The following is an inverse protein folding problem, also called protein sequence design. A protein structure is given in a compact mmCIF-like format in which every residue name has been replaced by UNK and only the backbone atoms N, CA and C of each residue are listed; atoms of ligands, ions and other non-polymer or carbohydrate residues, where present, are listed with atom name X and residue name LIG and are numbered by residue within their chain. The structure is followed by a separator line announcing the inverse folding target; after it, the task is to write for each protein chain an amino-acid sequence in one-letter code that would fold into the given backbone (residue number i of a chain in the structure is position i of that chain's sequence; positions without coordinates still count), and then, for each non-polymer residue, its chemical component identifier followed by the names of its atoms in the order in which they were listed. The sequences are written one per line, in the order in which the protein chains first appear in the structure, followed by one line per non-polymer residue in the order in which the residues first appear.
data_IF_351460662348
#
_entry.id   IF_351460662348
#
_cell.length_a   1.000
_cell.length_b   1.000
_cell.length_c   1.000
_cell.angle_alpha   90.00
_cell.angle_beta   90.00
_cell.angle_gamma   90.00
#
_symmetry.space_group_name_H-M   'P 1'
#
loop_
_entity.id
_entity.type
_entity.pdbx_description
1 polymer ?
#
# COMPACT_ATOMS: atom_id res chain seq x y z
N UNK A 1 -33.29 20.06 -7.47
CA UNK A 1 -31.88 20.24 -6.45
C UNK A 1 -31.48 19.48 -6.19
N UNK A 2 -31.02 18.09 -7.21
CA UNK A 2 -30.32 17.04 -6.47
C UNK A 2 -29.42 16.85 -5.47
N UNK A 3 -29.97 16.79 -4.10
CA UNK A 3 -28.95 16.43 -3.14
C UNK A 3 -27.90 15.24 -3.03
N UNK A 4 -26.63 15.30 -3.98
CA UNK A 4 -25.71 14.74 -3.71
C UNK A 4 -25.15 14.13 -2.64
N UNK A 5 -25.35 12.90 -1.44
CA UNK A 5 -24.74 12.60 -0.53
C UNK A 5 -23.45 13.18 -0.65
N UNK A 6 -22.58 13.99 0.96
CA UNK A 6 -21.84 14.02 0.53
C UNK A 6 -21.18 12.71 0.78
N UNK A 7 -19.61 12.62 -0.07
CA UNK A 7 -19.02 10.99 0.34
C UNK A 7 -18.58 11.49 1.64
N UNK A 8 -18.74 10.27 1.92
CA UNK A 8 -17.67 10.15 3.19
C UNK A 8 -16.21 9.24 2.99
N UNK A 9 -15.65 10.11 2.12
CA UNK A 9 -14.02 10.40 1.40
C UNK A 9 -13.53 9.84 3.03
N UNK A 10 -13.19 9.42 3.27
CA UNK A 10 -11.66 8.92 4.27
C UNK A 10 -10.45 9.71 4.39
N UNK A 11 -10.25 10.86 4.52
CA UNK A 11 -9.03 11.38 3.70
C UNK A 11 -7.97 10.71 4.62
N UNK A 12 -6.64 10.48 4.12
CA UNK A 12 -5.71 10.13 5.03
C UNK A 12 -5.66 11.41 5.99
N UNK A 13 -5.23 11.38 7.05
CA UNK A 13 -4.72 11.97 8.06
C UNK A 13 -3.12 12.87 8.24
N UNK A 14 -2.83 13.35 7.12
CA UNK A 14 -1.40 13.75 6.78
C UNK A 14 -0.73 13.92 8.39
N UNK A 15 -1.81 14.81 9.45
CA UNK A 15 -0.81 14.98 10.39
C UNK A 15 -0.86 13.99 11.68
N UNK A 16 -1.17 12.90 11.56
CA UNK A 16 -0.99 11.61 12.35
C UNK A 16 0.39 10.92 11.72
N UNK A 17 0.79 11.34 10.71
CA UNK A 17 2.15 10.40 10.32
C UNK A 17 3.33 11.43 10.89
N UNK A 18 3.97 10.03 11.38
CA UNK A 18 5.20 10.31 11.95
C UNK A 18 6.21 10.43 10.45
N UNK A 19 6.61 11.28 10.10
CA UNK A 19 7.94 11.24 9.06
C UNK A 19 9.24 11.42 9.79
N UNK A 20 9.94 10.33 9.65
CA UNK A 20 11.49 10.66 9.74
C UNK A 20 12.21 11.40 8.83
N UNK A 21 13.22 12.07 9.96
CA UNK A 21 14.26 12.92 9.04
C UNK A 21 14.91 12.27 8.11
N UNK A 22 14.66 12.85 6.92
CA UNK A 22 16.31 12.30 5.79
C UNK A 22 16.39 13.24 5.02
N UNK A 23 17.25 13.08 4.27
CA UNK A 23 17.94 13.88 3.32
C UNK A 23 17.81 13.43 1.50
N UNK A 24 15.88 13.35 1.66
CA UNK A 24 15.35 13.46 0.79
C UNK A 24 15.93 11.22 -0.28
N UNK A 25 14.67 11.22 -0.99
CA UNK A 25 14.95 9.61 -1.82
C UNK A 25 16.02 9.51 -2.69
N UNK A 26 17.00 10.22 -3.01
CA UNK A 26 18.05 9.54 -4.12
C UNK A 26 17.35 9.08 -5.14
N UNK A 27 18.13 7.81 -5.42
CA UNK A 27 17.55 6.95 -6.72
C UNK A 27 16.50 6.54 -6.36
N UNK A 28 15.80 6.16 -5.43
CA UNK A 28 14.42 5.90 -5.15
C UNK A 28 13.49 7.07 -5.78
N UNK A 29 13.45 7.84 -6.16
CA UNK A 29 12.98 9.13 -6.32
C UNK A 29 12.30 8.41 -7.84
N UNK A 30 12.61 8.19 -8.77
CA UNK A 30 11.88 7.98 -10.04
C UNK A 30 10.77 6.40 -9.55
N UNK A 31 10.94 5.62 -8.17
CA UNK A 31 10.19 4.14 -8.10
C UNK A 31 9.32 5.00 -7.65
N UNK A 32 9.26 5.94 -6.44
CA UNK A 32 8.28 6.22 -5.51
C UNK A 32 7.32 7.06 -6.09
N UNK A 33 7.84 8.44 -7.39
CA UNK A 33 6.63 9.35 -8.08
C UNK A 33 6.21 7.99 -9.00
N UNK A 34 6.41 6.93 -9.50
CA UNK A 34 6.07 6.43 -10.79
C UNK A 34 4.56 6.12 -10.36
N UNK A 35 3.51 6.36 -11.48
CA UNK A 35 2.22 6.60 -11.13
C UNK A 35 1.52 5.19 -12.22
N UNK A 36 2.37 4.57 -12.40
CA UNK A 36 2.00 3.19 -13.08
C UNK A 36 2.40 1.88 -12.04
N UNK A 37 2.02 0.95 -12.37
CA UNK A 37 2.74 -0.60 -11.63
C UNK A 37 3.68 -0.51 -11.50
N UNK A 38 4.13 -0.94 -10.35
CA UNK A 38 5.05 -1.05 -9.66
C UNK A 38 5.98 -2.41 -10.33
N UNK A 39 4.75 -3.48 -10.40
CA UNK A 39 4.97 -5.07 -10.35
C UNK A 39 5.68 -5.18 -12.08
N UNK A 40 4.61 -4.09 -12.99
CA UNK A 40 5.23 -3.71 -14.61
C UNK A 40 6.60 -3.43 -14.71
N UNK A 41 6.64 -2.16 -14.26
CA UNK A 41 8.16 -1.22 -14.48
C UNK A 41 9.06 -2.43 -13.59
N UNK A 42 9.09 -3.26 -12.55
CA UNK A 42 9.96 -4.00 -12.24
C UNK A 42 10.40 -5.41 -12.92
N UNK A 43 9.03 -5.76 -13.78
CA UNK A 43 8.52 -7.08 -14.81
C UNK A 43 9.83 -6.36 -15.64
N UNK A 44 9.41 -5.26 -16.26
CA UNK A 44 9.99 -4.85 -17.85
C UNK A 44 11.56 -4.89 -17.34
N UNK A 45 12.07 -4.10 -16.36
CA UNK A 45 13.25 -3.88 -16.20
C UNK A 45 14.44 -5.17 -16.31
N UNK A 46 13.47 -6.52 -14.54
CA UNK A 46 14.22 -7.71 -14.53
C UNK A 46 13.93 -9.03 -15.39
N UNK A 47 12.72 -8.65 -16.45
CA UNK A 47 12.42 -9.95 -16.86
C UNK A 47 11.38 -10.87 -15.81
N UNK A 48 10.74 -10.36 -14.83
CA UNK A 48 10.24 -10.95 -14.10
C UNK A 48 9.97 -10.41 -12.43
N UNK A 49 8.61 -10.82 -11.75
CA UNK A 49 8.74 -10.13 -10.53
C UNK A 49 7.27 -11.04 -9.64
N UNK A 50 8.19 -11.85 -8.54
CA UNK A 50 7.42 -12.40 -7.99
C UNK A 50 6.77 -12.27 -6.62
N UNK A 51 5.28 -12.78 -6.50
CA UNK A 51 4.53 -11.99 -5.26
C UNK A 51 4.88 -13.37 -4.07
N UNK A 52 5.42 -12.80 -2.88
CA UNK A 52 5.33 -13.69 -1.91
C UNK A 52 3.91 -13.10 -0.47
N UNK A 53 2.78 -14.17 -0.48
CA UNK A 53 2.08 -13.45 0.76
C UNK A 53 2.61 -13.66 2.06
N UNK A 54 3.08 -12.81 2.46
CA UNK A 54 3.26 -13.14 3.67
C UNK A 54 2.04 -13.33 5.04
N UNK A 55 0.73 -12.76 4.11
CA UNK A 55 -0.16 -12.81 5.59
C UNK A 55 -1.45 -12.14 4.76
N UNK A 56 -2.58 -13.11 4.83
CA UNK A 56 -3.92 -12.42 4.45
C UNK A 56 -5.26 -12.91 5.13
N UNK A 57 -5.68 -11.55 5.91
CA UNK A 57 -7.10 -12.26 6.97
C UNK A 57 -7.81 -11.28 7.70
N UNK A 58 -9.01 -11.27 8.50
CA UNK A 58 -9.64 -10.02 8.74
C UNK A 58 -8.58 -9.96 10.27
N UNK A 59 -8.29 -8.81 10.54
CA UNK A 59 -8.13 -8.31 11.82
C UNK A 59 -8.66 -7.10 12.71
N UNK A 60 -8.27 -6.44 13.81
CA UNK A 60 -8.76 -5.63 14.18
C UNK A 60 -8.03 -4.24 13.71
N UNK A 61 -8.47 -3.39 13.47
CA UNK A 61 -7.86 -1.98 13.09
C UNK A 61 -7.02 -1.53 14.46
N UNK A 62 -5.54 -1.39 14.05
CA UNK A 62 -5.11 -0.91 15.05
C UNK A 62 -4.80 0.81 15.23
N UNK A 63 -3.91 0.85 15.80
CA UNK A 63 -3.86 2.95 15.79
C UNK A 63 -3.35 3.22 14.69
N UNK A 64 -2.59 2.73 13.62
CA UNK A 64 -2.58 3.50 12.34
C UNK A 64 -3.48 3.52 11.46
N UNK A 65 -4.66 2.24 11.59
CA UNK A 65 -5.23 1.92 10.56
C UNK A 65 -6.64 2.98 11.15
N UNK A 66 -6.42 3.71 12.37
CA UNK A 66 -7.68 4.50 12.66
C UNK A 66 -7.34 5.95 12.79
N UNK A 67 -6.22 5.90 13.15
CA UNK A 67 -5.54 7.46 12.84
C UNK A 67 -4.90 7.99 12.02
N UNK A 68 -4.06 7.39 11.08
CA UNK A 68 -3.74 7.65 10.05
C UNK A 68 -4.74 7.25 8.51
N UNK A 69 -5.78 6.21 8.86
CA UNK A 69 -6.68 6.08 7.51
C UNK A 69 -7.60 6.58 8.05
N UNK A 70 -8.24 7.01 9.07
CA UNK A 70 -9.38 7.54 9.72
C UNK A 70 -10.63 6.30 9.54
N UNK A 71 -9.95 5.10 9.72
CA UNK A 71 -11.04 3.58 9.88
C UNK A 71 -11.69 3.57 10.76
N UNK A 72 -13.23 3.41 11.10
CA UNK A 72 -13.85 3.37 12.03
C UNK A 72 -14.28 1.97 11.96
N UNK A 73 -14.47 1.26 10.86
CA UNK A 73 -14.69 -0.12 11.44
C UNK A 73 -14.30 -0.91 12.46
N UNK A 74 -14.53 -2.09 13.10
CA UNK A 74 -14.33 -2.99 14.19
C UNK A 74 -13.12 -4.10 12.75
N UNK A 75 -13.27 -4.57 12.06
CA UNK A 75 -12.72 -5.15 11.20
C UNK A 75 -12.16 -4.65 10.02
N UNK A 76 -10.38 -4.85 9.38
CA UNK A 76 -10.13 -4.92 7.72
C UNK A 76 -9.55 -6.23 7.67
N UNK A 77 -9.64 -6.38 6.77
CA UNK A 77 -9.26 -7.18 5.52
C UNK A 77 -7.86 -7.04 5.61
N UNK A 78 -6.92 -7.41 5.59
CA UNK A 78 -5.69 -7.23 5.70
C UNK A 78 -4.82 -8.39 4.32
N UNK A 79 -3.85 -7.45 3.84
CA UNK A 79 -3.20 -8.55 3.10
C UNK A 79 -1.79 -8.14 2.97
N UNK A 80 -0.58 -8.32 3.38
CA UNK A 80 1.10 -8.40 3.39
C UNK A 80 1.73 -9.40 2.49
N UNK A 81 2.37 -8.57 1.62
CA UNK A 81 2.96 -9.01 0.41
C UNK A 81 4.20 -8.66 0.81
N UNK A 82 5.78 -9.26 -0.11
CA UNK A 82 6.93 -8.93 -0.93
C UNK A 82 6.75 -9.34 -1.85
N UNK A 83 7.33 -8.04 -3.17
CA UNK A 83 7.47 -8.23 -4.24
C UNK A 83 9.46 -8.60 -4.39
N UNK A 84 9.49 -10.06 -5.28
CA UNK A 84 10.96 -10.62 -5.00
C UNK A 84 10.80 -10.52 -6.96
N UNK A 85 12.66 -10.88 -6.97
CA UNK A 85 13.27 -11.46 -8.30
C UNK A 85 14.37 -11.67 -7.91
N UNK A 86 14.93 -13.49 -8.22
CA UNK A 86 15.76 -14.27 -7.93
C UNK A 86 16.01 -13.85 -6.76
N UNK A 87 15.14 -14.00 -5.54
CA UNK A 87 15.01 -14.23 -4.29
C UNK A 87 15.85 -12.67 -3.86
N UNK A 88 16.00 -11.70 -4.55
CA UNK A 88 16.30 -10.49 -3.98
C UNK A 88 14.42 -9.60 -4.19
N UNK A 89 14.02 -9.27 -2.37
CA UNK A 89 12.65 -8.36 -2.62
C UNK A 89 13.41 -7.02 -2.03
N UNK A 90 12.17 -6.05 -3.34
CA UNK A 90 12.32 -4.72 -3.44
C UNK A 90 11.44 -4.20 -2.79
N UNK A 91 10.24 -4.37 -2.80
CA UNK A 91 8.96 -4.11 -1.58
C UNK A 91 8.27 -4.59 -1.12
N UNK A 92 8.01 -4.28 0.08
CA UNK A 92 6.65 -4.57 0.87
C UNK A 92 5.81 -3.77 0.52
N UNK A 93 4.61 -4.86 0.72
CA UNK A 93 3.22 -3.78 0.46
C UNK A 93 2.38 -3.97 1.23
N UNK A 94 1.61 -3.83 1.70
CA UNK A 94 0.03 -4.21 2.98
C UNK A 94 -0.67 -3.40 2.36
N UNK A 95 -1.91 -4.25 2.04
CA UNK A 95 -3.66 -3.73 1.24
C UNK A 95 -4.35 -3.40 3.03
N UNK A 96 -4.95 -2.03 3.39
CA UNK A 96 -5.83 -2.45 4.08
C UNK A 96 -7.50 -2.25 3.25
N UNK A 97 -8.28 -2.71 3.67
CA UNK A 97 -9.70 -3.03 3.25
C UNK A 97 -10.38 -2.92 4.02
N UNK A 98 -11.39 -1.59 4.72
CA UNK A 98 -12.47 -1.50 5.84
C UNK A 98 -13.64 -2.78 5.30
N UNK A 99 -14.07 -2.85 6.21
CA UNK A 99 -15.07 -3.84 6.59
C UNK A 99 -16.49 -3.42 5.56
N UNK A 100 -16.80 -2.55 5.39
CA UNK A 100 -17.60 -1.95 5.14
C UNK A 100 -17.32 -1.82 3.59
N UNK A 101 -15.76 -1.45 3.08
CA UNK A 101 -15.39 -1.19 2.04
C UNK A 101 -15.77 -2.73 0.92
N UNK A 102 -14.82 -3.29 1.83
CA UNK A 102 -15.49 -5.42 1.68
C UNK A 102 -16.46 -5.72 1.25
N UNK A 103 -17.81 -5.35 2.23
CA UNK A 103 -18.92 -5.42 2.17
C UNK A 103 -19.52 -4.62 0.64
N UNK A 104 -18.91 -3.92 0.12
CA UNK A 104 -19.74 -3.39 -1.07
C UNK A 104 -19.36 -4.46 -2.56
N UNK A 105 -18.79 -5.32 -2.22
CA UNK A 105 -18.35 -6.51 -3.51
C UNK A 105 -17.48 -7.78 -2.96
N UNK A 106 -17.92 -8.73 -2.27
CA UNK A 106 -17.15 -9.37 -1.77
C UNK A 106 -16.49 -10.17 -2.85
N UNK A 107 -16.92 -10.58 -3.57
CA UNK A 107 -16.06 -11.58 -4.96
C UNK A 107 -15.42 -10.55 -5.92
N UNK A 108 -15.15 -9.12 -5.45
CA UNK A 108 -13.78 -8.73 -5.93
C UNK A 108 -12.86 -8.78 -5.00
N UNK A 109 -12.85 -8.42 -4.04
CA UNK A 109 -11.82 -8.53 -3.02
C UNK A 109 -11.34 -10.32 -2.65
N UNK A 110 -12.58 -11.21 -3.22
CA UNK A 110 -12.10 -12.26 -2.59
C UNK A 110 -10.72 -12.82 -3.66
N UNK A 111 -10.93 -12.12 -4.94
CA UNK A 111 -9.53 -12.40 -6.32
C UNK A 111 -8.44 -11.90 -5.43
N UNK A 112 -8.35 -11.47 -4.33
CA UNK A 112 -6.77 -11.31 -3.75
C UNK A 112 -6.14 -12.72 -3.69
N UNK A 113 -7.06 -13.83 -3.18
CA UNK A 113 -6.53 -14.93 -2.64
C UNK A 113 -5.36 -15.54 -3.87
N UNK A 114 -5.77 -15.54 -5.05
CA UNK A 114 -4.99 -16.06 -6.03
C UNK A 114 -4.64 -15.09 -7.20
N UNK A 115 -4.71 -13.78 -6.78
CA UNK A 115 -4.55 -12.41 -7.85
C UNK A 115 -3.80 -11.28 -7.02
N UNK A 116 -2.84 -10.77 -7.20
CA UNK A 116 -1.91 -9.24 -7.31
C UNK A 116 -3.52 -8.17 -7.10
N UNK A 117 -2.88 -7.06 -6.12
CA UNK A 117 -3.74 -6.07 -5.94
C UNK A 117 -3.27 -5.52 -7.12
N UNK A 118 -2.55 -5.43 -7.72
CA UNK A 118 -2.45 -4.79 -9.31
C UNK A 118 -3.54 -4.79 -10.42
N UNK A 119 -3.92 -6.18 -10.09
CA UNK A 119 -5.24 -6.34 -11.04
C UNK A 119 -6.33 -6.00 -10.58
N UNK A 120 -6.94 -5.32 -9.48
CA UNK A 120 -7.76 -5.42 -9.00
C UNK A 120 -7.77 -3.53 -9.03
N UNK A 121 -6.45 -3.19 -9.37
CA UNK A 121 -6.59 -1.33 -9.75
C UNK A 121 -6.45 -1.46 -10.41
N UNK A 122 -5.44 -1.51 -11.54
CA UNK A 122 -5.31 -0.94 -13.33
C UNK A 122 -6.03 -1.51 -14.06
N UNK A 123 -6.77 -2.50 -14.07
CA UNK A 123 -7.88 -2.65 -15.14
C UNK A 123 -8.81 -3.13 -14.26
N UNK A 124 -9.62 -2.04 -13.85
CA UNK A 124 -10.88 -2.42 -13.33
C UNK A 124 -11.53 -0.67 -13.09
N UNK A 125 -12.45 -0.45 -13.55
CA UNK A 125 -13.23 0.52 -14.38
C UNK A 125 -14.03 1.40 -12.98
N UNK A 126 -14.35 0.08 -11.88
CA UNK A 126 -14.75 0.45 -10.70
C UNK A 126 -13.89 0.91 -9.35
N UNK A 127 -12.42 0.95 -10.04
CA UNK A 127 -11.64 1.46 -8.85
C UNK A 127 -11.34 3.22 -9.17
N UNK A 128 -10.56 3.99 -8.96
CA UNK A 128 -10.54 5.52 -8.74
C UNK A 128 -9.11 5.62 -8.03
N UNK A 129 -8.10 6.12 -8.56
CA UNK A 129 -6.85 6.16 -7.72
C UNK A 129 -6.75 7.70 -7.03
N UNK A 130 -6.75 8.13 -5.80
CA UNK A 130 -6.33 9.11 -5.48
C UNK A 130 -4.76 9.40 -5.67
N UNK A 131 -3.96 11.03 -5.71
CA UNK A 131 -2.96 11.08 -5.25
C UNK A 131 -1.94 10.36 -4.39
N UNK A 132 -0.51 9.86 -4.68
CA UNK A 132 0.12 8.87 -3.97
C UNK A 132 0.90 9.84 -2.91
N UNK A 133 1.05 9.65 -1.92
CA UNK A 133 1.74 10.21 -0.73
C UNK A 133 3.25 9.33 -0.77
N UNK A 134 3.80 10.04 -0.36
CA UNK A 134 5.50 9.87 -0.48
C UNK A 134 5.69 10.23 1.07
N UNK A 135 6.71 9.75 1.71
CA UNK A 135 7.27 10.00 3.00
C UNK A 135 8.27 8.57 3.37
N UNK A 136 9.45 9.44 3.86
CA UNK A 136 10.54 8.18 4.68
C UNK A 136 9.86 8.08 6.33
N UNK A 137 10.64 6.63 6.08
CA UNK A 137 10.08 5.95 7.61
C UNK A 137 11.24 5.26 8.08
N UNK A 138 11.56 5.46 9.29
CA UNK A 138 12.80 4.74 9.95
C UNK A 138 12.34 3.68 11.14
N UNK A 139 13.14 3.42 12.44
CA UNK A 139 12.77 3.07 13.71
C UNK A 139 11.52 3.44 14.62
N UNK A 140 11.63 4.68 14.18
CA UNK A 140 10.30 5.02 15.40
C UNK A 140 8.76 4.76 14.91
N UNK A 141 8.98 4.58 13.40
CA UNK A 141 7.96 3.97 12.78
C UNK A 141 7.01 2.90 13.03
N UNK A 142 6.10 2.69 12.69
CA UNK A 142 4.71 1.53 12.59
C UNK A 142 5.68 0.70 11.55
N UNK A 143 5.49 1.34 10.25
CA UNK A 143 5.40 0.91 8.79
C UNK A 143 6.85 0.30 8.78
N UNK A 144 7.67 0.80 9.30
CA UNK A 144 9.47 0.15 9.62
C UNK A 144 9.40 -1.53 10.12
N UNK A 145 8.26 -1.50 11.39
CA UNK A 145 8.14 -2.61 11.93
C UNK A 145 7.84 -3.76 11.02
N UNK A 146 6.52 -3.39 10.11
CA UNK A 146 5.91 -4.21 9.10
C UNK A 146 6.70 -5.40 8.58
N UNK A 147 7.84 -4.46 7.96
CA UNK A 147 8.94 -4.96 7.02
C UNK A 147 9.75 -5.35 7.82
N UNK A 148 10.46 -5.15 9.30
CA UNK A 148 11.41 -6.01 9.89
C UNK A 148 10.57 -7.06 10.81
N UNK A 149 9.29 -7.64 10.34
CA UNK A 149 9.08 -8.81 11.10
C UNK A 149 8.96 -9.43 10.27
N UNK A 150 9.20 -9.49 8.73
CA UNK A 150 9.43 -10.48 8.23
C UNK A 150 10.95 -10.45 7.06
N UNK A 151 11.47 -9.35 6.59
CA UNK A 151 12.52 -8.81 6.51
C UNK A 151 13.29 -8.17 7.16
N UNK A 152 14.36 -9.16 7.91
CA UNK A 152 15.60 -8.84 8.66
C UNK A 152 16.72 -8.09 8.44
N UNK A 153 16.21 -6.53 8.20
CA UNK A 153 17.01 -5.50 7.49
C UNK A 153 18.07 -4.73 8.69
N UNK A 154 18.86 -4.05 7.99
CA UNK A 154 19.83 -3.20 8.91
C UNK A 154 19.25 -1.62 8.36
N UNK A 155 18.25 -1.83 7.93
CA UNK A 155 18.14 -0.22 7.02
C UNK A 155 17.56 0.96 8.00
N UNK A 156 18.55 1.94 7.64
CA UNK A 156 18.22 2.94 8.44
C UNK A 156 17.08 3.81 8.30
N UNK A 157 16.52 3.79 7.33
CA UNK A 157 15.41 4.08 6.95
C UNK A 157 14.66 3.34 5.53
N UNK A 158 13.39 3.84 4.98
CA UNK A 158 12.34 3.16 4.01
C UNK A 158 11.91 4.50 3.83
N UNK A 159 11.53 4.18 2.17
CA UNK A 159 10.67 4.80 1.97
C UNK A 159 9.22 4.39 1.82
N UNK A 160 7.97 5.00 1.68
CA UNK A 160 6.54 4.53 2.02
C UNK A 160 6.06 5.10 0.71
N UNK A 161 5.21 4.64 -0.29
CA UNK A 161 3.66 5.11 -0.83
C UNK A 161 2.56 4.86 -0.41
N UNK A 162 2.32 5.56 -0.25
CA UNK A 162 0.75 5.65 0.24
C UNK A 162 -0.28 6.13 -0.62
N UNK A 163 -1.30 5.05 -1.37
CA UNK A 163 -2.07 5.50 -2.38
C UNK A 163 -3.80 5.08 -1.43
N UNK A 164 -4.61 6.11 -1.92
CA UNK A 164 -6.01 6.04 -1.63
C UNK A 164 -6.80 5.10 -2.66
N UNK A 165 -7.34 4.46 -2.22
CA UNK A 165 -8.59 3.71 -3.62
C UNK A 165 -9.89 3.52 -3.37
N UNK A 166 -10.51 4.53 -3.88
CA UNK A 166 -11.74 4.63 -3.87
C UNK A 166 -12.79 3.87 -5.17
N UNK A 167 -13.51 2.86 -3.97
CA UNK A 167 -13.76 1.78 -4.91
C UNK A 167 -15.81 2.06 -4.85
N UNK A 168 -16.19 2.25 -6.46
CA UNK A 168 -17.88 2.13 -6.45
C UNK A 168 -17.80 3.68 -6.18
N UNK A 169 -16.82 4.61 -6.00
CA UNK A 169 -17.52 6.17 -5.44
C UNK A 169 -18.53 6.08 -4.00
N UNK A 170 -18.05 4.81 -3.45
CA UNK A 170 -18.80 4.78 -2.34
C UNK A 170 -18.13 4.62 -0.52
N UNK A 171 -16.61 3.82 -1.35
CA UNK A 171 -15.98 3.90 0.20
C UNK A 171 -14.52 3.90 -0.49
N UNK A 172 -13.56 3.55 0.20
CA UNK A 172 -12.06 3.37 0.02
C UNK A 172 -11.46 2.35 0.68
N UNK A 173 -10.48 2.15 0.13
CA UNK A 173 -9.52 1.08 0.48
C UNK A 173 -7.86 1.71 0.30
N UNK A 174 -6.96 0.77 1.07
CA UNK A 174 -5.94 1.79 1.01
C UNK A 174 -4.29 0.14 0.30
N UNK A 175 -3.79 1.01 -0.45
CA UNK A 175 -2.41 0.66 -0.58
C UNK A 175 -1.36 1.12 -0.03
N UNK A 176 -0.20 0.61 0.87
CA UNK A 176 0.88 0.94 1.23
C UNK A 176 2.23 0.14 1.09
N UNK A 177 3.17 1.10 0.12
CA UNK A 177 4.19 0.22 -0.37
C UNK A 177 5.78 0.98 0.20
N UNK A 178 6.11 0.36 1.00
CA UNK A 178 7.45 0.19 1.18
C UNK A 178 8.38 -0.17 0.79
N UNK A 179 9.35 0.32 -0.10
CA UNK A 179 10.28 0.70 -1.45
C UNK A 179 11.59 -0.07 -0.05
N UNK A 180 12.24 -0.97 -0.82
CA UNK A 180 13.58 -1.20 0.15
C UNK A 180 14.86 -0.63 -1.12
N UNK A 181 16.20 -0.46 -0.62
CA UNK A 181 17.18 0.11 -1.09
C UNK A 181 18.04 -0.66 -2.10
N UNK A 182 17.64 -2.14 -2.37
CA UNK A 182 17.43 -2.60 -3.42
C UNK A 182 17.24 -2.30 -4.77
N UNK A 183 16.23 -1.68 -4.69
CA UNK A 183 15.62 -0.73 -5.86
C UNK A 183 16.41 -0.16 -6.36
N UNK A 184 17.71 0.42 -5.80
CA UNK A 184 18.77 1.57 -6.41
C UNK A 184 19.46 0.48 -7.28
N UNK A 185 19.73 -0.60 -7.07
CA UNK A 185 20.80 -1.30 -7.77
C UNK A 185 20.22 -1.60 -9.25
N UNK A 186 19.13 -1.27 -9.54
CA UNK A 186 18.54 -1.20 -10.81
C UNK A 186 18.46 -0.42 -11.48
N UNK A 187 19.13 0.68 -11.20
CA UNK A 187 18.90 2.10 -12.20
C UNK A 187 20.53 2.61 -12.85
#
# INVERSE_FOLDING_TARGET
MKFFPKLLCMSINYQSLLIADAKGPGLLKDWLEYQDSLTDKLKAMTGNAELERLSQNWAIPNWWDRYVLGIQNNSIFQREIVMKNQGIVYWYARSVIPQSCYALKPEFFNRLENESIRNLIFDESSVRRLPILCYPVDQLNLEFHWVNKYIRSEYSQMWVRLTELVFQEKSSFYLVEILLPELENLL
#
